data_IF_692574226133
#
_entry.id   IF_692574226133
#
_cell.length_a   1.000
_cell.length_b   1.000
_cell.length_c   1.000
_cell.angle_alpha   90.00
_cell.angle_beta   90.00
_cell.angle_gamma   90.00
#
_symmetry.space_group_name_H-M   'P 1'
#
loop_
_entity.id
_entity.type
_entity.pdbx_description
1 polymer ?
#
# COMPACT_ATOMS: atom_id res chain seq x y z
N UNK A 1 -5.69 -45.51 30.55
CA UNK A 1 -6.73 -45.29 28.91
C UNK A 1 -6.68 -44.17 28.73
N UNK A 2 -5.67 -43.70 27.51
CA UNK A 2 -5.18 -42.58 26.80
C UNK A 2 -6.30 -42.71 25.56
N UNK A 3 -6.91 -41.72 25.37
CA UNK A 3 -7.27 -41.21 24.12
C UNK A 3 -6.70 -41.14 23.17
N UNK A 4 -6.22 -41.64 21.86
CA UNK A 4 -5.95 -41.03 21.05
C UNK A 4 -6.99 -40.36 20.03
N UNK A 5 -6.50 -38.92 19.68
CA UNK A 5 -7.07 -38.12 18.92
C UNK A 5 -6.84 -38.57 17.55
N UNK A 6 -7.85 -38.77 16.49
CA UNK A 6 -7.94 -39.03 14.64
C UNK A 6 -7.30 -37.36 14.35
N UNK A 7 -6.14 -38.07 13.41
CA UNK A 7 -5.42 -36.56 12.94
C UNK A 7 -6.57 -35.90 11.90
N UNK A 8 -6.99 -34.41 11.86
CA UNK A 8 -7.71 -33.85 11.03
C UNK A 8 -7.48 -33.84 9.61
N UNK A 9 -7.73 -34.60 8.41
CA UNK A 9 -7.63 -34.75 7.36
C UNK A 9 -8.16 -33.30 7.09
N UNK A 10 -7.22 -32.40 6.47
CA UNK A 10 -7.77 -30.99 5.75
C UNK A 10 -8.20 -31.25 4.36
N UNK A 11 -9.50 -31.09 3.84
CA UNK A 11 -9.93 -30.65 2.42
C UNK A 11 -9.14 -30.00 1.71
N UNK A 12 -8.96 -30.67 0.25
CA UNK A 12 -8.46 -29.38 -0.85
C UNK A 12 -9.73 -28.20 -1.05
N UNK A 13 -9.06 -26.90 -1.25
CA UNK A 13 -9.92 -25.97 -1.33
C UNK A 13 -10.34 -26.46 -2.99
N UNK A 14 -11.41 -26.12 -3.23
CA UNK A 14 -12.17 -26.34 -4.73
C UNK A 14 -11.66 -25.21 -5.29
N UNK A 15 -11.06 -24.94 -6.30
CA UNK A 15 -11.02 -24.32 -7.04
C UNK A 15 -12.22 -23.64 -7.91
N UNK A 16 -12.56 -22.54 -7.54
CA UNK A 16 -14.16 -21.90 -8.59
C UNK A 16 -13.77 -20.55 -9.17
N UNK A 17 -13.12 -21.29 -10.23
CA UNK A 17 -12.70 -20.29 -11.62
C UNK A 17 -14.51 -20.04 -12.02
N UNK A 18 -14.47 -18.67 -11.62
CA UNK A 18 -16.10 -17.86 -12.26
C UNK A 18 -15.74 -17.45 -13.47
N UNK A 19 -15.89 -18.27 -14.54
CA UNK A 19 -16.15 -17.85 -15.67
C UNK A 19 -16.83 -16.58 -16.16
N UNK A 20 -16.70 -15.47 -16.10
CA UNK A 20 -17.95 -14.15 -16.55
C UNK A 20 -17.81 -14.30 -17.90
N UNK A 21 -18.98 -14.39 -18.90
CA UNK A 21 -19.05 -14.41 -20.20
C UNK A 21 -19.45 -13.60 -20.82
N UNK A 22 -18.58 -13.16 -21.85
CA UNK A 22 -18.93 -11.69 -22.45
C UNK A 22 -20.14 -11.52 -23.81
N UNK A 23 -20.62 -10.51 -23.67
CA UNK A 23 -21.89 -10.16 -24.59
C UNK A 23 -22.05 -8.26 -24.16
N UNK A 24 -22.03 -7.64 -25.29
CA UNK A 24 -22.11 -7.62 -26.54
C UNK A 24 -22.13 -6.84 -27.48
N UNK A 25 -21.97 -6.56 -28.35
CA UNK A 25 -21.88 -5.30 -29.89
C UNK A 25 -22.20 -3.96 -29.89
N UNK A 26 -20.71 -3.37 -30.00
CA UNK A 26 -20.50 -2.70 -31.46
C UNK A 26 -22.16 -1.57 -31.74
N UNK A 27 -21.60 -0.65 -32.35
CA UNK A 27 -22.38 0.37 -33.59
C UNK A 27 -21.36 1.60 -33.81
N UNK A 28 -21.17 2.38 -34.37
CA UNK A 28 -19.94 2.22 -35.97
C UNK A 28 -19.73 3.79 -36.60
N UNK A 29 -18.64 4.29 -37.10
CA UNK A 29 -18.99 5.21 -38.39
C UNK A 29 -17.99 6.07 -38.18
N UNK A 30 -16.87 6.45 -38.95
CA UNK A 30 -16.70 8.10 -39.01
C UNK A 30 -15.27 8.35 -38.85
N UNK A 31 -14.22 7.82 -40.34
CA UNK A 31 -14.22 8.18 -41.39
C UNK A 31 -13.61 9.52 -41.58
N UNK A 32 -12.58 10.76 -42.23
CA UNK A 32 -11.24 9.98 -43.03
C UNK A 32 -10.46 11.13 -42.59
N UNK A 33 -8.77 10.74 -43.29
CA UNK A 33 -8.41 10.29 -44.14
C UNK A 33 -7.71 11.75 -44.76
N UNK A 34 -6.38 11.82 -45.17
CA UNK A 34 -5.26 12.42 -45.64
C UNK A 34 -3.72 13.15 -45.28
N UNK A 35 -2.49 12.66 -46.06
CA UNK A 35 -1.49 12.81 -45.95
C UNK A 35 -1.71 13.35 -47.33
N UNK A 36 -0.67 14.62 -47.50
CA UNK A 36 0.56 14.61 -48.40
C UNK A 36 1.82 14.97 -48.12
N UNK A 37 3.10 14.80 -47.47
CA UNK A 37 4.37 15.44 -47.49
C UNK A 37 4.39 15.89 -48.66
N UNK A 38 5.80 16.76 -49.03
CA UNK A 38 7.38 16.85 -48.10
C UNK A 38 8.23 17.76 -48.73
N UNK A 39 9.26 18.14 -48.18
CA UNK A 39 10.39 18.77 -48.66
C UNK A 39 11.19 19.71 -47.37
N UNK A 40 12.70 19.65 -47.33
CA UNK A 40 13.35 20.75 -46.25
C UNK A 40 14.78 19.69 -45.79
N UNK A 41 15.85 20.47 -46.82
CA UNK A 41 16.77 19.29 -46.76
C UNK A 41 17.80 20.27 -45.74
N UNK A 42 18.96 19.36 -45.18
CA UNK A 42 20.55 19.12 -44.95
C UNK A 42 21.07 20.56 -44.25
N UNK A 43 22.50 20.79 -43.65
CA UNK A 43 23.25 20.02 -43.67
C UNK A 43 24.54 20.28 -42.87
N UNK A 44 25.69 19.39 -42.40
CA UNK A 44 26.61 19.47 -41.34
C UNK A 44 26.75 18.77 -40.39
N UNK A 45 27.90 18.41 -39.70
CA UNK A 45 29.15 18.40 -40.24
C UNK A 45 29.70 17.33 -39.27
N UNK A 46 31.13 17.22 -40.03
CA UNK A 46 32.04 15.88 -39.11
C UNK A 46 32.38 15.92 -38.09
N UNK A 47 33.05 15.04 -37.11
CA UNK A 47 33.62 15.35 -36.15
C UNK A 47 34.60 13.50 -35.19
N UNK A 48 35.26 13.22 -35.64
CA UNK A 48 35.88 12.16 -35.50
C UNK A 48 36.58 11.85 -33.83
N UNK A 49 36.19 10.34 -33.62
CA UNK A 49 37.88 9.88 -33.50
C UNK A 49 37.37 8.35 -32.16
N UNK A 50 37.64 7.04 -32.80
CA UNK A 50 38.25 5.96 -32.23
C UNK A 50 39.04 5.71 -31.20
N UNK A 51 38.81 5.27 -29.81
CA UNK A 51 39.91 4.76 -28.93
C UNK A 51 39.70 3.50 -28.93
N UNK A 52 40.69 2.82 -28.87
CA UNK A 52 40.34 1.21 -28.94
C UNK A 52 41.01 0.80 -27.62
N UNK A 53 40.65 0.03 -26.87
CA UNK A 53 40.85 -1.34 -25.82
C UNK A 53 41.60 -1.26 -24.66
N UNK A 54 42.28 -1.99 -23.78
CA UNK A 54 42.03 -3.55 -23.77
C UNK A 54 41.44 -4.04 -22.45
N UNK A 55 40.60 -4.79 -22.35
CA UNK A 55 40.93 -5.96 -21.74
C UNK A 55 41.03 -6.05 -20.14
N UNK A 56 39.99 -6.49 -19.23
CA UNK A 56 40.45 -7.60 -17.95
C UNK A 56 39.64 -8.45 -18.26
N UNK A 57 39.54 -9.70 -18.81
CA UNK A 57 38.80 -11.13 -18.33
C UNK A 57 39.20 -11.52 -17.31
N UNK A 58 37.74 -11.53 -16.50
CA UNK A 58 37.89 -12.46 -15.41
C UNK A 58 36.76 -13.65 -15.45
N UNK A 59 37.36 -14.39 -15.92
CA UNK A 59 36.16 -16.19 -15.70
C UNK A 59 36.95 -16.59 -14.11
N UNK A 60 35.64 -16.77 -13.62
CA UNK A 60 35.99 -17.74 -12.78
C UNK A 60 34.22 -17.96 -11.95
N UNK A 61 34.57 -19.41 -12.24
CA UNK A 61 33.70 -20.58 -12.11
C UNK A 61 33.17 -20.44 -10.22
N UNK A 62 32.21 -20.64 -10.46
CA UNK A 62 31.34 -21.78 -9.14
C UNK A 62 31.28 -20.76 -8.01
N UNK A 63 30.06 -20.35 -8.01
CA UNK A 63 29.19 -21.23 -6.56
C UNK A 63 27.69 -20.44 -7.70
N UNK A 64 26.90 -21.55 -7.34
CA UNK A 64 25.33 -21.19 -7.04
C UNK A 64 25.03 -20.78 -5.99
N UNK A 65 25.66 -19.93 -5.32
CA UNK A 65 25.33 -19.00 -3.90
C UNK A 65 23.94 -19.26 -3.37
N UNK A 66 23.89 -18.88 -2.65
CA UNK A 66 22.41 -19.77 -1.48
C UNK A 66 22.22 -18.10 -1.88
N UNK A 67 21.08 -16.80 -2.27
CA UNK A 67 20.92 -15.95 -2.60
C UNK A 67 20.90 -15.39 -1.47
N UNK A 68 21.58 -14.40 -1.55
CA UNK A 68 21.61 -13.25 0.04
C UNK A 68 20.46 -12.92 -0.19
N UNK A 69 19.71 -13.14 0.75
CA UNK A 69 18.42 -12.76 1.13
C UNK A 69 18.44 -10.86 1.26
N UNK A 70 17.98 -10.37 0.29
CA UNK A 70 18.10 -8.54 0.74
C UNK A 70 16.54 -7.84 0.94
N UNK A 71 16.85 -6.73 2.48
CA UNK A 71 16.04 -5.75 2.61
C UNK A 71 15.73 -5.18 1.23
N UNK A 72 14.93 -4.94 0.49
CA UNK A 72 15.30 -3.95 -0.87
C UNK A 72 16.89 -3.92 -1.36
N UNK A 73 17.61 -2.92 -1.10
CA UNK A 73 18.99 -2.67 -1.76
C UNK A 73 19.83 -3.49 -0.27
N UNK A 74 19.18 -3.84 0.58
CA UNK A 74 20.47 -4.02 1.64
C UNK A 74 20.67 -5.44 1.73
N UNK A 75 21.62 -5.92 1.90
CA UNK A 75 22.45 -7.27 2.66
C UNK A 75 21.54 -7.53 4.11
N UNK A 76 20.73 -8.31 3.84
CA UNK A 76 20.28 -9.04 5.30
C UNK A 76 21.07 -9.27 6.38
N UNK A 77 22.48 -9.56 6.18
CA UNK A 77 23.43 -10.10 6.96
C UNK A 77 24.34 -8.42 7.73
N UNK A 78 23.14 -7.12 7.01
CA UNK A 78 24.44 -6.03 7.15
C UNK A 78 23.93 -5.57 8.87
N UNK A 79 24.78 -4.63 9.54
CA UNK A 79 24.45 -4.21 10.89
C UNK A 79 23.13 -3.66 10.79
N UNK A 80 23.08 -3.20 10.15
CA UNK A 80 21.22 -2.15 9.87
C UNK A 80 20.25 -3.21 9.70
N UNK A 81 20.65 -4.11 9.10
CA UNK A 81 19.23 -5.03 9.41
C UNK A 81 19.33 -5.80 10.53
N UNK A 82 20.41 -6.72 10.83
CA UNK A 82 20.09 -7.00 12.24
C UNK A 82 19.92 -6.46 13.41
N UNK A 83 20.74 -4.93 13.31
CA UNK A 83 19.79 -4.13 14.71
C UNK A 83 18.89 -3.60 14.03
N UNK A 84 17.79 -3.68 13.66
CA UNK A 84 16.46 -3.27 13.37
C UNK A 84 15.73 -3.77 14.37
N UNK A 85 14.85 -2.49 14.41
CA UNK A 85 13.74 -2.34 15.75
C UNK A 85 12.75 -2.95 15.15
N UNK A 86 12.24 -3.82 16.46
CA UNK A 86 11.20 -4.45 15.91
C UNK A 86 9.60 -3.08 16.27
N UNK A 87 9.10 -3.19 15.06
CA UNK A 87 7.74 -2.31 15.34
C UNK A 87 6.31 -2.81 15.95
N UNK A 88 6.23 -4.15 15.34
CA UNK A 88 5.04 -4.76 15.40
C UNK A 88 5.17 -6.31 15.58
N UNK A 89 4.10 -7.55 16.04
CA UNK A 89 4.06 -8.39 15.34
C UNK A 89 2.57 -8.44 15.02
N UNK A 90 3.05 -8.96 12.84
CA UNK A 90 1.58 -9.19 12.45
C UNK A 90 1.59 -10.96 11.69
N UNK A 91 0.27 -11.50 11.77
CA UNK A 91 0.25 -12.58 11.16
C UNK A 91 -0.33 -12.40 9.16
N UNK A 92 0.85 -12.03 8.57
CA UNK A 92 0.27 -11.67 7.29
C UNK A 92 0.19 -13.01 6.43
N UNK A 93 0.19 -14.08 6.82
CA UNK A 93 0.03 -15.34 6.30
C UNK A 93 -1.22 -16.16 6.42
N UNK A 94 -1.92 -15.40 7.89
CA UNK A 94 -3.31 -16.02 8.37
C UNK A 94 -2.82 -17.50 8.47
N UNK A 95 -1.55 -18.14 9.03
CA UNK A 95 -1.21 -18.96 9.37
C UNK A 95 -1.47 -19.32 10.92
N UNK A 96 -1.55 -18.61 11.93
CA UNK A 96 -1.54 -18.33 13.13
C UNK A 96 -0.07 -17.54 13.68
N UNK A 97 1.07 -17.77 13.04
CA UNK A 97 2.17 -17.07 13.24
C UNK A 97 2.72 -15.82 13.29
N UNK A 98 2.29 -14.92 13.99
CA UNK A 98 2.42 -13.46 13.62
C UNK A 98 4.32 -13.19 14.10
N UNK A 99 4.61 -12.74 12.48
CA UNK A 99 5.88 -12.75 12.31
C UNK A 99 6.58 -10.92 13.17
N UNK A 100 7.64 -10.95 12.98
CA UNK A 100 8.34 -9.25 13.81
C UNK A 100 8.54 -8.46 12.52
N UNK A 101 7.39 -7.49 12.33
CA UNK A 101 8.03 -6.44 11.33
C UNK A 101 8.60 -5.40 11.85
N UNK A 102 9.43 -5.18 11.46
CA UNK A 102 11.10 -4.31 11.68
C UNK A 102 11.43 -3.23 11.09
N UNK A 103 11.88 -2.22 11.48
CA UNK A 103 12.21 -0.68 10.82
C UNK A 103 13.94 -0.90 11.06
N UNK A 104 14.62 -0.45 9.58
CA UNK A 104 16.30 0.15 9.83
C UNK A 104 16.19 1.21 10.44
N UNK A 105 17.33 2.00 11.17
CA UNK A 105 17.69 3.17 11.67
C UNK A 105 17.46 4.00 10.49
N UNK A 106 17.58 5.06 10.74
CA UNK A 106 17.20 6.32 9.48
C UNK A 106 18.70 6.92 8.86
N UNK A 107 20.00 5.76 9.26
CA UNK A 107 20.92 6.36 8.79
C UNK A 107 21.60 5.10 8.14
N UNK A 108 23.01 5.69 7.46
CA UNK A 108 23.48 4.38 6.55
C UNK A 108 23.19 4.30 5.25
N UNK A 109 23.19 3.57 4.67
CA UNK A 109 22.74 2.57 3.16
C UNK A 109 21.39 2.68 3.32
N UNK A 110 21.17 1.78 4.73
CA UNK A 110 19.82 1.22 4.47
C UNK A 110 18.65 1.94 5.93
N UNK A 111 18.03 3.48 5.20
CA UNK A 111 17.63 4.32 6.38
C UNK A 111 16.04 3.95 5.74
N UNK A 112 15.56 3.91 7.29
CA UNK A 112 13.99 3.60 7.56
C UNK A 112 13.23 2.93 6.45
N UNK A 113 13.73 1.29 6.47
CA UNK A 113 13.06 0.07 5.63
C UNK A 113 12.26 -0.68 6.36
N UNK A 114 10.75 -0.27 6.16
CA UNK A 114 10.06 -1.73 7.08
C UNK A 114 10.51 -2.17 6.13
N UNK A 115 9.90 -3.78 6.84
CA UNK A 115 10.27 -5.11 6.01
C UNK A 115 9.79 -6.15 7.36
N UNK A 116 9.85 -7.63 6.87
CA UNK A 116 9.06 -8.58 7.79
C UNK A 116 10.15 -10.06 7.07
N UNK A 117 9.71 -10.97 7.98
CA UNK A 117 10.43 -12.41 7.52
C UNK A 117 9.07 -12.75 6.57
N UNK A 118 9.33 -13.73 5.48
CA UNK A 118 8.19 -14.32 5.09
C UNK A 118 8.90 -15.36 4.06
N UNK A 119 8.68 -16.44 4.20
CA UNK A 119 9.51 -17.67 3.38
C UNK A 119 10.80 -17.46 3.70
N UNK A 120 11.83 -17.86 3.18
CA UNK A 120 13.19 -17.63 3.13
C UNK A 120 13.57 -16.23 3.14
N UNK A 121 12.80 -15.21 2.63
CA UNK A 121 13.31 -13.74 2.44
C UNK A 121 12.45 -13.04 3.23
N UNK A 122 12.51 -11.56 2.57
CA UNK A 122 11.90 -10.81 3.25
C UNK A 122 10.93 -9.86 2.24
N UNK A 123 9.63 -9.48 2.79
CA UNK A 123 8.86 -8.59 2.09
C UNK A 123 9.02 -7.34 2.67
N UNK A 124 8.96 -6.06 1.75
CA UNK A 124 9.80 -4.62 1.93
C UNK A 124 8.65 -4.20 1.89
N UNK A 125 7.91 -2.49 2.48
CA UNK A 125 7.54 -1.65 2.00
C UNK A 125 7.98 -0.61 1.01
N UNK A 126 6.89 -0.23 -0.32
CA UNK A 126 7.70 0.30 -0.62
C UNK A 126 8.18 1.82 -0.13
N UNK A 127 9.10 2.64 0.39
CA UNK A 127 9.99 3.29 0.39
C UNK A 127 9.62 4.86 -0.64
N UNK A 128 8.82 6.05 -0.39
CA UNK A 128 8.39 6.97 -1.02
C UNK A 128 9.20 8.25 -0.68
N UNK A 129 10.24 8.67 -2.11
CA UNK A 129 11.49 9.75 -1.51
C UNK A 129 11.11 10.79 -0.52
N UNK A 130 11.40 11.52 0.84
CA UNK A 130 11.18 12.48 1.30
C UNK A 130 9.87 12.42 2.34
N UNK A 131 9.40 10.96 2.39
CA UNK A 131 8.68 10.98 3.64
C UNK A 131 9.06 10.85 4.64
N UNK A 132 8.25 10.92 6.24
CA UNK A 132 8.74 11.02 7.91
C UNK A 132 9.23 9.68 7.59
N UNK A 133 10.18 8.75 8.62
CA UNK A 133 10.36 7.26 9.21
C UNK A 133 9.08 7.43 9.96
N UNK A 134 8.99 5.62 9.64
CA UNK A 134 7.73 5.01 10.30
C UNK A 134 7.79 4.76 12.08
N UNK A 135 7.84 5.52 12.53
CA UNK A 135 7.64 5.27 14.49
C UNK A 135 6.85 4.29 14.74
N UNK A 136 5.93 3.89 14.29
CA UNK A 136 5.03 3.03 14.93
C UNK A 136 4.74 1.94 13.65
N UNK A 137 3.97 0.71 14.38
CA UNK A 137 3.20 -0.19 13.21
C UNK A 137 2.09 -0.81 14.31
N UNK A 138 1.13 -1.52 13.70
CA UNK A 138 0.06 -2.65 14.17
C UNK A 138 -0.42 -3.43 13.27
N UNK A 139 -0.99 -4.72 13.80
CA UNK A 139 -1.18 -5.57 12.79
C UNK A 139 -3.46 -4.99 12.70
N UNK A 140 -3.79 -4.68 11.59
CA UNK A 140 -5.04 -4.63 11.15
C UNK A 140 -5.36 -6.05 10.61
N UNK A 141 -7.00 -6.36 11.38
CA UNK A 141 -7.12 -7.15 11.16
C UNK A 141 -9.19 -7.16 10.53
N UNK A 142 -9.24 -7.33 9.53
CA UNK A 142 -10.41 -7.49 8.57
C UNK A 142 -11.05 -8.70 8.57
N UNK A 143 -12.05 -9.16 9.28
CA UNK A 143 -13.06 -10.14 9.09
C UNK A 143 -13.06 -10.49 7.46
N UNK A 144 -12.83 -12.09 7.60
CA UNK A 144 -13.14 -12.58 6.07
C UNK A 144 -12.02 -12.57 5.20
N UNK A 145 -11.06 -11.66 5.72
CA UNK A 145 -9.84 -12.12 4.89
C UNK A 145 -8.65 -12.75 5.44
N UNK A 146 -7.98 -13.88 4.72
CA UNK A 146 -7.15 -14.83 4.98
C UNK A 146 -5.67 -14.02 5.66
N UNK A 147 -5.28 -13.78 6.74
CA UNK A 147 -4.26 -13.24 6.96
C UNK A 147 -4.75 -11.55 7.80
N UNK A 148 -3.76 -10.88 8.20
CA UNK A 148 -3.77 -9.43 8.79
C UNK A 148 -3.12 -8.66 8.07
N UNK A 149 -3.52 -7.06 7.40
CA UNK A 149 -2.58 -6.35 6.99
C UNK A 149 -1.83 -5.77 8.01
N UNK A 150 -0.55 -5.16 7.70
CA UNK A 150 0.41 -4.00 8.01
C UNK A 150 -0.37 -3.12 8.29
N UNK A 151 -0.40 -2.21 9.49
CA UNK A 151 -0.51 -0.89 9.10
C UNK A 151 1.04 -0.15 9.80
N UNK A 152 0.98 1.08 8.98
CA UNK A 152 2.21 1.91 9.20
C UNK A 152 2.05 3.10 9.44
N UNK A 153 2.80 3.72 10.87
CA UNK A 153 2.54 5.38 11.45
C UNK A 153 3.61 6.29 10.65
N UNK A 154 3.73 7.19 10.36
CA UNK A 154 4.74 8.45 9.98
C UNK A 154 4.24 9.86 10.38
N UNK A 155 4.48 9.25 11.61
CA UNK A 155 4.12 11.22 11.87
C UNK A 155 5.02 12.38 11.85
N UNK A 156 4.65 13.49 10.88
CA UNK A 156 4.97 14.51 10.42
C UNK A 156 5.35 15.61 10.98
N UNK A 157 6.50 16.67 10.90
CA UNK A 157 7.12 17.16 11.68
C UNK A 157 6.03 19.05 12.17
N UNK A 158 5.73 18.96 11.23
CA UNK A 158 4.72 20.22 11.41
C UNK A 158 3.26 20.04 11.90
N UNK A 159 3.03 18.62 12.59
CA UNK A 159 1.67 18.21 12.89
C UNK A 159 1.65 17.32 12.12
N UNK A 160 0.41 16.54 12.15
CA UNK A 160 -0.13 15.58 11.43
C UNK A 160 0.34 13.86 10.99
N UNK A 161 -0.28 12.93 10.63
CA UNK A 161 -0.02 11.52 10.46
C UNK A 161 -0.41 10.99 9.15
N UNK A 162 0.21 10.40 8.67
CA UNK A 162 0.50 9.45 7.65
C UNK A 162 0.05 8.11 8.19
N UNK A 163 -1.16 7.35 7.59
CA UNK A 163 -1.50 5.90 8.18
C UNK A 163 -1.19 5.27 6.30
N UNK A 164 -0.52 4.04 6.19
CA UNK A 164 -0.46 3.36 5.13
C UNK A 164 -0.87 1.60 5.65
N UNK A 165 -1.61 1.13 4.77
CA UNK A 165 -1.99 -0.52 5.04
C UNK A 165 -1.22 -1.38 4.16
N UNK A 166 -0.41 -2.16 4.19
CA UNK A 166 0.38 -3.41 3.17
C UNK A 166 -0.60 -4.38 3.83
N UNK A 167 -0.76 -5.31 2.53
CA UNK A 167 -0.87 -6.38 2.22
C UNK A 167 0.31 -7.31 2.35
N UNK A 168 0.55 -8.63 2.33
CA UNK A 168 1.46 -9.61 1.75
C UNK A 168 0.80 -10.16 0.57
N UNK A 169 1.77 -10.22 -0.29
CA UNK A 169 1.37 -10.91 -1.51
C UNK A 169 2.95 -11.26 -2.63
N UNK A 170 2.42 -12.50 -2.96
CA UNK A 170 4.20 -12.90 -3.49
C UNK A 170 5.48 -12.71 -3.15
N UNK A 171 4.75 -12.44 -1.47
CA UNK A 171 6.59 -12.36 -1.05
C UNK A 171 6.85 -11.10 -0.60
N UNK A 172 6.24 -10.16 -0.91
CA UNK A 172 6.37 -8.58 -0.90
C UNK A 172 4.93 -7.94 0.08
N UNK A 173 5.67 -6.70 0.45
CA UNK A 173 4.36 -5.24 0.96
C UNK A 173 4.26 -5.17 -0.48
N UNK A 174 2.74 -5.15 -0.32
CA UNK A 174 1.84 -3.85 -1.30
C UNK A 174 1.11 -3.05 -0.63
N UNK A 175 1.26 -1.96 -0.77
CA UNK A 175 0.53 -0.47 -0.29
C UNK A 175 -1.32 -0.47 -0.85
N UNK A 176 -2.01 -0.86 0.19
CA UNK A 176 -3.82 -0.58 -0.04
C UNK A 176 -3.83 0.99 -0.37
N UNK A 177 -4.20 1.19 -1.52
CA UNK A 177 -4.26 2.56 -2.45
C UNK A 177 -6.37 2.59 -3.03
N UNK A 178 -6.00 3.93 -3.01
CA UNK A 178 -7.70 4.12 -3.74
C UNK A 178 -8.13 3.72 -4.90
N UNK A 179 -7.81 3.15 -5.64
CA UNK A 179 -7.28 3.58 -7.33
C UNK A 179 -6.87 2.12 -8.03
N UNK A 180 -6.03 1.20 -7.24
CA UNK A 180 -6.07 -0.59 -7.47
C UNK A 180 -4.57 -0.26 -8.62
N UNK A 181 -3.53 0.20 -8.18
CA UNK A 181 -2.35 0.36 -8.78
C UNK A 181 -1.55 0.96 -9.87
N UNK A 182 -2.33 2.74 -10.02
CA UNK A 182 -1.70 3.70 -10.94
C UNK A 182 -0.65 4.44 -10.80
N UNK A 183 -0.22 5.25 -10.96
CA UNK A 183 0.89 6.12 -11.32
C UNK A 183 0.77 7.17 -10.12
N UNK A 184 -0.38 7.05 -10.12
CA UNK A 184 -1.08 8.62 -9.51
C UNK A 184 -1.65 8.00 -8.12
N UNK A 185 -1.70 6.64 -7.68
CA UNK A 185 -2.72 5.93 -6.70
C UNK A 185 -2.03 7.00 -5.15
N UNK A 186 -3.43 7.36 -4.61
CA UNK A 186 -3.33 7.90 -3.68
C UNK A 186 -3.58 6.47 -2.18
N UNK A 187 -3.03 6.89 -1.25
CA UNK A 187 -3.13 5.80 0.06
C UNK A 187 -4.54 5.63 0.23
N UNK A 188 -4.74 4.49 0.73
CA UNK A 188 -6.27 4.36 1.02
C UNK A 188 -6.55 5.10 2.13
N UNK A 189 -5.47 5.24 3.19
CA UNK A 189 -6.08 6.19 4.40
C UNK A 189 -5.37 7.72 3.85
N UNK A 190 -5.66 8.72 4.03
CA UNK A 190 -5.22 10.42 3.87
C UNK A 190 -4.35 10.78 4.57
N UNK A 191 -3.54 11.90 4.19
CA UNK A 191 -2.96 12.32 5.28
C UNK A 191 -4.24 12.87 6.42
N UNK A 192 -3.48 12.70 8.01
CA UNK A 192 -4.33 13.57 9.05
C UNK A 192 -3.60 14.38 9.50
N UNK A 193 -3.71 15.86 9.06
CA UNK A 193 -3.61 17.24 9.65
C UNK A 193 -4.20 17.30 11.02
N UNK A 194 -3.16 17.13 12.24
CA UNK A 194 -3.56 17.37 13.54
C UNK A 194 -3.42 18.82 14.33
N UNK A 195 -2.93 19.84 13.55
CA UNK A 195 -2.18 21.11 13.99
C UNK A 195 -3.33 22.11 12.82
N UNK A 196 -4.36 21.72 12.30
CA UNK A 196 -5.05 22.42 11.18
C UNK A 196 -6.59 21.99 11.48
N UNK A 197 -7.64 22.53 11.68
CA UNK A 197 -8.70 22.33 11.10
C UNK A 197 -9.45 21.31 9.86
N UNK A 198 -9.00 20.60 9.89
CA UNK A 198 -9.57 19.72 9.04
C UNK A 198 -10.41 18.48 8.77
N UNK A 199 -11.41 17.98 8.19
CA UNK A 199 -12.77 17.58 8.24
C UNK A 199 -12.21 15.45 8.72
N UNK A 200 -10.95 15.70 9.05
CA UNK A 200 -10.66 13.97 9.28
C UNK A 200 -10.97 12.47 8.80
N UNK A 201 -11.04 11.72 9.40
CA UNK A 201 -10.90 10.36 8.71
C UNK A 201 -11.05 9.39 10.12
N UNK A 202 -12.14 8.75 9.86
CA UNK A 202 -12.04 6.88 10.31
C UNK A 202 -12.11 5.92 9.47
N UNK A 203 -11.49 5.09 9.67
CA UNK A 203 -11.69 3.39 9.23
C UNK A 203 -11.93 2.51 10.08
N UNK A 204 -12.80 2.09 10.00
CA UNK A 204 -13.51 0.75 10.59
C UNK A 204 -13.43 -0.80 9.33
N UNK A 205 -12.97 -1.55 10.08
CA UNK A 205 -13.06 -2.91 9.77
C UNK A 205 -14.33 -3.80 9.87
N UNK A 206 -14.46 -4.65 8.59
CA UNK A 206 -15.81 -5.12 7.94
C UNK A 206 -15.51 -6.36 7.59
N UNK A 207 -16.99 -7.50 7.13
CA UNK A 207 -16.31 -8.58 6.50
C UNK A 207 -15.84 -8.61 5.36
N UNK A 208 -14.53 -9.11 4.54
CA UNK A 208 -14.30 -8.64 3.27
C UNK A 208 -13.76 -6.67 3.08
N UNK A 209 -13.88 -6.35 4.10
CA UNK A 209 -13.71 -4.54 4.01
C UNK A 209 -13.30 -4.15 4.76
N UNK A 210 -12.78 -2.75 4.36
CA UNK A 210 -12.33 -1.70 5.05
C UNK A 210 -13.18 -0.30 4.42
N UNK A 211 -14.13 0.20 5.42
CA UNK A 211 -15.37 1.22 5.85
C UNK A 211 -14.58 2.52 6.33
N UNK A 212 -13.41 3.33 5.12
CA UNK A 212 -13.10 4.95 4.91
C UNK A 212 -14.93 5.90 5.10
N UNK A 213 -14.53 6.23 6.58
CA UNK A 213 -15.22 7.80 6.80
C UNK A 213 -14.61 8.81 6.29
N UNK A 214 -14.68 9.79 5.50
CA UNK A 214 -14.08 11.06 5.40
C UNK A 214 -15.03 12.16 5.97
N UNK A 215 -14.47 13.18 6.20
CA UNK A 215 -15.17 14.74 6.21
C UNK A 215 -14.51 15.51 5.14
N UNK A 216 -14.81 15.90 3.96
CA UNK A 216 -14.50 16.49 2.75
C UNK A 216 -15.10 17.86 3.00
N UNK A 217 -14.32 19.49 2.27
CA UNK A 217 -14.45 19.95 2.50
C UNK A 217 -15.78 20.52 1.81
N UNK A 218 -17.09 21.24 1.89
CA UNK A 218 -17.85 21.57 1.41
C UNK A 218 -18.13 22.54 -0.08
N UNK A 219 -18.49 21.60 -1.16
CA UNK A 219 -18.53 22.10 -2.45
C UNK A 219 -19.70 22.53 -3.32
N UNK A 220 -20.65 23.44 -3.84
CA UNK A 220 -19.59 24.65 -3.71
C UNK A 220 -19.70 25.48 -2.34
N UNK A 221 -18.08 26.10 -2.17
CA UNK A 221 -17.83 27.31 -0.85
C UNK A 221 -19.14 27.58 -0.35
N UNK A 222 -19.39 27.74 1.03
CA UNK A 222 -20.21 28.78 1.36
C UNK A 222 -19.42 29.70 1.88
N UNK A 223 -19.73 30.91 2.60
CA UNK A 223 -19.40 32.05 3.17
C UNK A 223 -19.19 31.52 4.57
N UNK A 224 -19.22 30.31 5.18
CA UNK A 224 -18.74 29.69 6.17
C UNK A 224 -18.21 28.13 5.80
N UNK A 225 -17.27 27.70 6.43
CA UNK A 225 -16.31 26.65 6.20
C UNK A 225 -17.30 25.72 6.27
N UNK A 226 -17.79 24.46 5.98
CA UNK A 226 -18.32 23.33 6.31
C UNK A 226 -18.15 21.83 5.61
N UNK A 227 -18.16 21.02 5.39
CA UNK A 227 -17.78 19.83 4.99
C UNK A 227 -19.37 18.73 5.11
N UNK A 228 -18.69 17.90 3.72
CA UNK A 228 -19.49 16.39 3.69
C UNK A 228 -18.83 15.30 4.09
N UNK A 229 -19.54 14.43 4.88
CA UNK A 229 -19.56 13.42 5.51
C UNK A 229 -19.58 12.10 4.31
N UNK A 230 -18.39 12.05 3.54
CA UNK A 230 -18.84 10.77 2.81
C UNK A 230 -18.04 9.53 3.10
N UNK A 231 -18.34 8.12 2.79
CA UNK A 231 -18.20 6.61 3.32
C UNK A 231 -18.05 6.21 2.30
N UNK A 232 -16.98 5.22 1.95
CA UNK A 232 -16.57 4.58 1.26
C UNK A 232 -16.02 3.23 1.66
N UNK A 233 -16.81 1.90 1.28
CA UNK A 233 -16.65 0.65 1.40
C UNK A 233 -15.66 -0.14 0.33
N UNK A 234 -14.28 -0.32 0.80
CA UNK A 234 -13.03 -0.85 -0.01
C UNK A 234 -12.82 -2.28 0.29
N UNK A 235 -13.83 -2.90 -0.64
CA UNK A 235 -13.29 -4.56 -0.25
C UNK A 235 -11.88 -5.14 -0.74
N UNK A 236 -11.53 -5.64 0.55
CA UNK A 236 -9.56 -6.60 0.43
C UNK A 236 -9.90 -7.61 -0.20
N UNK A 237 -8.90 -7.70 -1.18
CA UNK A 237 -8.87 -9.15 -2.03
C UNK A 237 -7.49 -9.08 -2.77
N UNK A 238 -7.17 -10.35 -2.79
CA UNK A 238 -5.74 -10.44 -3.45
C UNK A 238 -5.05 -9.50 -3.19
N UNK A 239 -4.77 -8.97 -2.50
CA UNK A 239 -3.66 -7.67 -2.07
C UNK A 239 -4.49 -6.22 -1.82
N UNK A 240 -5.04 -6.45 -3.24
CA UNK A 240 -5.67 -4.53 -2.89
C UNK A 240 -6.40 -4.28 -2.50
N UNK A 241 -7.03 -3.10 -2.75
CA UNK A 241 -8.63 -2.35 -2.07
C UNK A 241 -9.63 -1.73 -3.05
N UNK A 242 -10.73 -2.58 -3.22
CA UNK A 242 -11.37 -2.35 -4.54
C UNK A 242 -12.06 -1.36 -3.98
N UNK A 243 -12.29 0.34 -4.50
CA UNK A 243 -13.10 0.90 -4.25
C UNK A 243 -15.38 0.61 -4.24
N UNK A 244 -15.53 0.61 -3.40
CA UNK A 244 -17.43 0.41 -3.93
C UNK A 244 -17.89 1.55 -3.90
N UNK A 245 -19.27 2.03 -4.44
CA UNK A 245 -19.52 3.50 -4.33
C UNK A 245 -19.69 3.88 -2.78
N UNK A 246 -18.93 5.54 -3.26
CA UNK A 246 -19.19 6.56 -2.07
C UNK A 246 -20.66 7.06 -1.83
N UNK A 247 -20.82 7.02 -0.60
CA UNK A 247 -22.01 7.65 -0.05
C UNK A 247 -22.09 8.39 0.70
N UNK A 248 -22.49 10.03 -0.01
CA UNK A 248 -22.76 10.79 1.22
C UNK A 248 -23.36 11.14 2.01
N UNK A 249 -23.17 10.75 3.64
CA UNK A 249 -23.69 10.26 4.75
C UNK A 249 -24.42 11.18 5.42
N UNK A 250 -23.73 12.86 4.84
CA UNK A 250 -23.77 14.68 5.36
C UNK A 250 -23.72 15.13 4.82
N UNK A 251 -24.16 16.49 4.66
CA UNK A 251 -23.77 17.70 3.40
C UNK A 251 -23.64 18.64 4.34
N UNK A 252 -22.97 19.83 4.27
CA UNK A 252 -23.10 20.74 4.94
C UNK A 252 -22.86 20.87 6.71
N UNK A 253 -21.88 20.09 6.90
CA UNK A 253 -21.68 19.87 8.30
C UNK A 253 -20.69 20.54 9.08
N UNK A 254 -21.43 21.94 9.78
CA UNK A 254 -20.22 22.78 10.39
C UNK A 254 -19.26 22.30 11.02
N UNK A 255 -18.05 23.23 11.27
CA UNK A 255 -17.03 22.31 12.33
C UNK A 255 -17.33 22.13 13.98
N UNK A 256 -17.92 23.02 14.53
CA UNK A 256 -18.63 22.78 15.67
C UNK A 256 -20.02 21.72 15.57
N UNK A 257 -20.51 21.28 14.50
CA UNK A 257 -20.90 19.90 14.84
C UNK A 257 -20.15 18.64 14.51
N UNK A 258 -19.51 18.76 13.69
CA UNK A 258 -18.69 17.61 13.49
C UNK A 258 -18.30 16.86 13.94
N UNK A 259 -17.30 17.14 15.47
CA UNK A 259 -17.07 16.10 16.21
C UNK A 259 -18.22 15.56 17.49
N UNK A 260 -19.80 16.53 17.24
CA UNK A 260 -20.60 16.18 17.55
C UNK A 260 -21.46 14.81 17.09
N UNK A 261 -21.71 14.93 15.71
CA UNK A 261 -22.53 14.15 15.32
C UNK A 261 -21.51 12.80 14.82
N UNK A 262 -20.07 13.32 14.71
CA UNK A 262 -19.27 12.12 13.84
C UNK A 262 -18.11 12.31 14.90
N UNK A 263 -17.93 11.85 16.45
CA UNK A 263 -16.60 12.14 16.97
C UNK A 263 -15.93 11.29 16.65
N UNK A 264 -15.92 10.54 16.16
CA UNK A 264 -14.75 9.25 15.52
C UNK A 264 -13.78 9.99 14.59
N UNK A 265 -13.95 10.66 13.77
CA UNK A 265 -13.48 11.38 12.43
C UNK A 265 -12.54 12.49 12.85
N UNK A 266 -12.71 12.65 14.53
CA UNK A 266 -11.55 13.54 15.27
C UNK A 266 -10.90 12.99 16.03
N UNK A 267 -10.96 11.91 16.19
CA UNK A 267 -9.96 10.84 16.99
C UNK A 267 -8.39 10.28 16.93
N UNK A 268 -8.35 10.45 17.90
CA UNK A 268 -6.64 9.87 16.96
C UNK A 268 -6.52 8.07 17.13
N UNK A 269 -7.17 7.58 16.58
CA UNK A 269 -7.63 5.99 16.13
C UNK A 269 -8.45 6.19 15.25
N UNK A 270 -7.41 6.22 13.93
CA UNK A 270 -8.05 6.72 13.06
C UNK A 270 -8.55 4.88 12.40
N UNK A 271 -7.71 3.83 12.88
CA UNK A 271 -8.35 2.72 12.74
C UNK A 271 -8.84 1.65 13.55
N UNK A 272 -10.31 2.64 14.12
CA UNK A 272 -10.90 1.90 14.92
C UNK A 272 -11.55 0.49 14.80
N UNK A 273 -11.90 -0.55 15.76
CA UNK A 273 -12.49 -1.98 15.43
C UNK A 273 -11.54 -2.65 14.64
N UNK A 274 -10.05 -2.71 14.23
CA UNK A 274 -9.14 -2.96 13.44
C UNK A 274 -8.47 -4.05 13.85
N UNK A 275 -8.30 -4.07 15.39
CA UNK A 275 -7.42 -4.15 16.40
C UNK A 275 -7.59 -5.66 16.61
N UNK A 276 -6.80 -6.85 16.09
CA UNK A 276 -6.82 -8.61 16.50
C UNK A 276 -5.60 -8.31 17.92
#
# INVERSE_FOLDING_TARGET
MTMDTPPVRRRPRPTTAAAVAAALALLVAGCGSQEPSPTGSSSGSQGSSPGSSPGSSASGDAAAGAGTATVGDCDAGSAAVRGARTLARVDLSGDGTPVPVRVTGSSGRCPDRVFVPVGDGFAVAPATPGEPPVDAAQAVVVPGVDGALLATRQSHPRGGLQLRLYAEEDGRLVELVRDGGGATDQPLLPFVALDAPTGGVSARCADGAIVVTEAVAHEPAGVVMAYDVRRTTYAVRDGEAVAGPTEKTADNVLPAQLGRRFPDLLGPDVLEGCRG
#
